data_IF_664965309473
#
_entry.id   IF_664965309473
#
_cell.length_a   1.000
_cell.length_b   1.000
_cell.length_c   1.000
_cell.angle_alpha   90.00
_cell.angle_beta   90.00
_cell.angle_gamma   90.00
#
_symmetry.space_group_name_H-M   'P 1'
#
loop_
_entity.id
_entity.type
_entity.pdbx_description
1 polymer ?
#
# COMPACT_ATOMS: atom_id res chain seq x y z
N UNK A 1 -11.74 -5.04 -45.91
CA UNK A 1 -13.37 -5.29 -45.50
C UNK A 1 -13.31 -6.07 -44.00
N UNK A 2 -11.95 -7.16 -43.61
CA UNK A 2 -12.15 -8.13 -42.47
C UNK A 2 -12.11 -6.70 -41.15
N UNK A 3 -11.18 -6.15 -41.47
CA UNK A 3 -10.99 -4.78 -40.39
C UNK A 3 -11.86 -4.12 -39.75
N UNK A 4 -12.94 -3.79 -40.69
CA UNK A 4 -14.11 -2.60 -39.90
C UNK A 4 -15.02 -3.70 -39.56
N UNK A 5 -15.18 -4.80 -39.50
CA UNK A 5 -16.20 -5.68 -39.01
C UNK A 5 -15.85 -6.23 -37.63
N UNK A 6 -14.85 -6.49 -37.64
CA UNK A 6 -13.34 -6.92 -36.56
C UNK A 6 -14.01 -5.69 -35.60
N UNK A 7 -13.37 -4.30 -35.87
CA UNK A 7 -13.45 -2.94 -35.11
C UNK A 7 -14.78 -2.72 -35.04
N UNK A 8 -15.88 -2.90 -35.39
CA UNK A 8 -17.32 -2.62 -35.03
C UNK A 8 -17.62 -3.50 -33.49
N UNK A 9 -17.26 -5.29 -34.28
CA UNK A 9 -17.62 -6.26 -32.95
C UNK A 9 -17.23 -5.94 -31.94
N UNK A 10 -15.44 -5.38 -31.89
CA UNK A 10 -14.85 -5.27 -30.78
C UNK A 10 -15.33 -3.67 -29.87
N UNK A 11 -15.59 -2.97 -30.60
CA UNK A 11 -16.28 -1.67 -30.02
C UNK A 11 -17.59 -1.89 -29.48
N UNK A 12 -18.74 -2.41 -30.30
CA UNK A 12 -19.64 -3.11 -29.24
C UNK A 12 -19.89 -4.10 -28.32
N UNK A 13 -18.59 -4.95 -28.12
CA UNK A 13 -18.19 -5.67 -26.73
C UNK A 13 -17.61 -4.41 -25.66
N UNK A 14 -16.67 -4.05 -26.13
CA UNK A 14 -16.13 -2.61 -24.92
C UNK A 14 -17.15 -1.91 -25.24
N UNK A 15 -18.26 -1.12 -25.54
CA UNK A 15 -18.84 -0.64 -25.19
C UNK A 15 -19.56 -0.15 -23.55
N UNK A 16 -20.37 -1.45 -23.17
CA UNK A 16 -20.89 -1.56 -22.29
C UNK A 16 -19.79 -1.36 -21.12
N UNK A 17 -18.58 -2.12 -21.24
CA UNK A 17 -17.77 -1.75 -19.93
C UNK A 17 -16.82 -0.66 -19.79
N UNK A 18 -16.65 0.24 -21.58
CA UNK A 18 -16.09 1.33 -20.89
C UNK A 18 -16.94 2.59 -20.89
N UNK A 19 -18.38 2.44 -20.90
CA UNK A 19 -19.55 3.23 -20.63
C UNK A 19 -19.30 3.08 -18.77
N UNK A 20 -19.77 2.02 -18.35
CA UNK A 20 -19.78 1.88 -16.66
C UNK A 20 -18.63 2.04 -16.27
N UNK A 21 -17.51 2.11 -16.96
CA UNK A 21 -16.73 2.58 -16.01
C UNK A 21 -15.84 4.14 -16.41
N UNK A 22 -16.70 4.16 -17.37
CA UNK A 22 -16.64 5.98 -17.56
C UNK A 22 -17.65 6.50 -16.84
N UNK A 23 -18.76 5.91 -16.43
CA UNK A 23 -19.94 6.77 -15.55
C UNK A 23 -19.50 6.60 -14.30
N UNK A 24 -18.97 5.36 -13.70
CA UNK A 24 -19.34 5.49 -12.37
C UNK A 24 -17.21 5.91 -12.13
N UNK A 25 -16.06 5.85 -12.66
CA UNK A 25 -14.88 6.29 -12.16
C UNK A 25 -14.64 7.34 -12.97
N UNK A 26 -15.24 8.08 -14.08
CA UNK A 26 -14.57 9.48 -14.63
C UNK A 26 -15.83 10.11 -13.53
N UNK A 27 -17.45 9.99 -13.52
CA UNK A 27 -17.50 11.20 -12.90
C UNK A 27 -17.74 10.96 -11.48
N UNK A 28 -17.17 10.44 -10.41
CA UNK A 28 -17.15 10.85 -9.51
C UNK A 28 -15.52 11.66 -9.11
N UNK A 29 -14.46 11.44 -9.73
CA UNK A 29 -13.12 12.10 -10.17
C UNK A 29 -13.45 13.45 -10.99
N UNK A 30 -14.23 13.58 -11.81
CA UNK A 30 -14.71 14.94 -12.15
C UNK A 30 -15.21 15.66 -11.05
N UNK A 31 -15.83 15.37 -10.11
CA UNK A 31 -16.89 16.03 -8.92
C UNK A 31 -15.56 16.51 -8.08
N UNK A 32 -14.63 15.29 -7.71
CA UNK A 32 -13.61 15.59 -6.85
C UNK A 32 -12.95 16.98 -7.89
N UNK A 33 -12.57 16.58 -8.81
CA UNK A 33 -11.80 17.72 -9.44
C UNK A 33 -12.43 19.00 -9.43
N UNK A 34 -13.71 19.19 -9.63
CA UNK A 34 -14.44 20.49 -9.24
C UNK A 34 -14.44 20.78 -7.89
N UNK A 35 -14.62 19.79 -6.73
CA UNK A 35 -14.76 20.11 -5.47
C UNK A 35 -13.29 20.87 -5.05
N UNK A 36 -12.41 20.27 -5.84
CA UNK A 36 -10.79 20.91 -5.30
C UNK A 36 -10.80 22.28 -5.85
N UNK A 37 -11.91 22.76 -6.42
CA UNK A 37 -11.41 24.58 -6.57
C UNK A 37 -12.47 25.56 -6.52
N UNK A 38 -13.66 24.75 -5.24
CA UNK A 38 -14.48 25.41 -4.26
C UNK A 38 -13.69 25.66 -3.15
N UNK A 39 -14.71 26.39 -2.37
CA UNK A 39 -14.17 27.12 -0.84
C UNK A 39 -14.72 25.60 -0.12
N UNK A 40 -14.08 25.33 0.98
CA UNK A 40 -14.03 24.12 2.03
C UNK A 40 -15.48 24.87 2.58
N UNK A 41 -16.24 24.51 3.09
CA UNK A 41 -17.39 25.00 4.05
C UNK A 41 -16.88 24.51 5.76
N UNK A 42 -17.71 25.49 6.17
CA UNK A 42 -17.27 25.92 7.78
C UNK A 42 -17.67 24.64 8.83
N UNK A 43 -18.68 24.25 8.02
CA UNK A 43 -19.29 22.67 8.67
C UNK A 43 -19.18 21.57 7.77
N UNK A 44 -18.39 21.33 6.81
CA UNK A 44 -17.81 20.36 5.90
C UNK A 44 -18.33 20.53 4.86
N UNK A 45 -18.72 19.64 3.87
CA UNK A 45 -18.73 19.86 2.12
C UNK A 45 -17.88 21.17 1.56
N UNK A 46 -18.75 22.09 0.50
CA UNK A 46 -18.05 22.89 -0.25
C UNK A 46 -19.21 24.22 -0.37
N UNK A 47 -18.59 25.35 -0.74
CA UNK A 47 -19.28 26.09 -0.69
C UNK A 47 -18.89 26.81 -2.25
N UNK A 48 -20.02 26.86 -3.12
CA UNK A 48 -20.04 27.45 -4.45
C UNK A 48 -19.14 28.71 -4.82
N UNK A 49 -18.24 28.58 -4.63
CA UNK A 49 -17.50 29.85 -4.60
C UNK A 49 -15.81 29.54 -4.65
N UNK A 50 -15.35 29.56 -5.99
CA UNK A 50 -13.96 29.89 -6.49
C UNK A 50 -12.91 29.88 -5.61
N UNK A 51 -12.14 29.03 -5.02
CA UNK A 51 -11.11 29.15 -4.35
C UNK A 51 -9.52 28.26 -4.90
N UNK A 52 -8.74 29.03 -5.55
CA UNK A 52 -7.90 28.67 -6.10
C UNK A 52 -6.36 28.04 -5.05
N UNK A 53 -6.79 29.21 -4.19
CA UNK A 53 -5.42 28.98 -2.53
C UNK A 53 -5.86 27.45 -2.16
N UNK A 54 -6.52 26.76 -1.97
CA UNK A 54 -6.62 25.18 -1.42
C UNK A 54 -5.32 24.90 -2.46
N UNK A 55 -4.56 24.94 -3.72
CA UNK A 55 -3.30 24.05 -4.09
C UNK A 55 -2.34 25.07 -3.42
N UNK A 56 -2.24 26.30 -2.90
CA UNK A 56 -1.24 26.76 -2.30
C UNK A 56 -1.19 26.48 -1.18
N UNK A 57 -2.10 26.27 -0.23
CA UNK A 57 -1.96 25.64 0.93
C UNK A 57 -1.25 24.00 0.74
N UNK A 58 -0.95 23.34 -0.12
CA UNK A 58 -0.44 22.34 -0.51
C UNK A 58 1.14 22.64 -0.52
N UNK A 59 1.14 23.81 -1.26
CA UNK A 59 2.67 23.93 -0.91
C UNK A 59 3.50 24.48 0.10
N UNK A 60 2.22 24.70 1.15
CA UNK A 60 2.62 25.39 2.52
C UNK A 60 2.46 27.26 2.73
N UNK A 61 1.56 28.00 1.34
CA UNK A 61 0.96 28.95 1.60
C UNK A 61 -0.48 28.95 2.41
N UNK A 62 -0.50 29.47 3.59
CA UNK A 62 -1.73 29.44 4.41
C UNK A 62 -2.65 30.86 3.25
N UNK A 63 -3.62 30.48 3.15
CA UNK A 63 -5.06 31.67 2.54
C UNK A 63 -4.33 32.33 1.80
N UNK A 64 -3.20 32.33 1.27
CA UNK A 64 -3.09 33.20 0.08
C UNK A 64 -2.07 34.70 0.62
N UNK A 65 -1.90 34.59 2.21
CA UNK A 65 -0.87 35.37 3.28
C UNK A 65 0.98 34.85 2.87
N UNK A 66 1.37 35.67 1.94
CA UNK A 66 2.57 35.09 1.72
C UNK A 66 3.27 35.48 3.09
N UNK A 67 2.96 35.42 4.10
CA UNK A 67 3.33 35.88 5.24
C UNK A 67 3.58 34.79 6.13
N UNK A 68 3.26 33.59 6.07
CA UNK A 68 2.98 32.45 6.86
C UNK A 68 3.00 31.37 6.34
N UNK A 69 4.51 30.31 6.13
CA UNK A 69 4.87 29.80 5.62
C UNK A 69 4.70 28.25 6.58
N UNK A 70 3.25 27.39 6.06
CA UNK A 70 3.58 26.42 7.03
C UNK A 70 3.88 24.87 5.97
N UNK A 71 4.72 24.41 5.80
CA UNK A 71 4.99 23.45 4.62
C UNK A 71 4.17 21.65 5.24
N UNK A 72 2.94 21.75 6.12
CA UNK A 72 2.65 20.85 6.56
C UNK A 72 2.43 19.61 5.87
N UNK A 73 1.55 20.05 4.66
CA UNK A 73 1.56 18.90 3.56
C UNK A 73 2.76 18.12 3.03
N UNK A 74 3.58 19.28 3.09
CA UNK A 74 5.00 19.06 2.36
C UNK A 74 5.57 18.06 3.31
N UNK A 75 5.54 17.95 4.53
CA UNK A 75 6.19 17.13 5.27
C UNK A 75 5.45 16.13 5.65
N UNK A 76 4.16 15.91 5.36
CA UNK A 76 3.33 14.35 5.90
C UNK A 76 3.73 13.74 4.57
N UNK A 77 3.52 14.23 3.19
CA UNK A 77 4.09 13.80 2.39
C UNK A 77 5.41 13.14 2.05
N UNK A 78 6.35 13.66 2.16
CA UNK A 78 7.88 13.30 2.50
C UNK A 78 7.54 12.08 3.33
N UNK A 79 6.93 12.13 4.57
CA UNK A 79 7.06 11.30 5.58
C UNK A 79 6.36 10.33 5.42
N UNK A 80 5.22 10.36 4.51
CA UNK A 80 4.38 9.01 3.90
C UNK A 80 5.04 8.20 2.91
N UNK A 81 6.17 9.06 2.18
CA UNK A 81 6.77 8.58 1.29
C UNK A 81 8.20 7.73 1.48
N UNK A 82 8.61 8.33 2.43
CA UNK A 82 9.31 7.87 3.96
C UNK A 82 8.80 6.36 3.98
N UNK A 83 8.19 6.92 4.71
CA UNK A 83 7.56 5.43 5.27
C UNK A 83 7.20 3.91 3.92
N UNK A 84 6.63 4.45 3.02
CA UNK A 84 6.29 3.48 2.15
C UNK A 84 7.96 2.95 1.56
N UNK A 85 8.77 3.83 1.49
CA UNK A 85 10.33 3.56 0.70
C UNK A 85 10.66 2.05 2.02
N UNK A 86 10.39 2.54 2.89
CA UNK A 86 10.88 1.62 3.76
C UNK A 86 10.02 0.46 4.05
N UNK A 87 8.83 0.36 4.07
CA UNK A 87 8.08 -0.68 3.37
C UNK A 87 8.18 -1.63 2.41
N UNK A 88 8.52 -0.88 0.92
CA UNK A 88 8.92 -1.77 0.02
C UNK A 88 10.08 -2.41 0.25
N UNK A 89 11.05 -1.46 0.73
CA UNK A 89 12.45 -1.86 0.87
C UNK A 89 12.27 -3.31 2.06
N UNK A 90 11.81 -3.15 3.56
CA UNK A 90 11.65 -4.14 4.13
C UNK A 90 11.27 -5.20 3.71
N UNK A 91 9.78 -5.68 2.96
CA UNK A 91 9.33 -6.36 2.22
C UNK A 91 10.16 -7.41 0.98
N UNK A 92 10.36 -6.51 0.08
CA UNK A 92 11.73 -7.15 -0.80
C UNK A 92 12.87 -7.48 -0.37
N UNK A 93 13.31 -7.50 1.32
CA UNK A 93 14.35 -8.39 2.24
C UNK A 93 13.91 -9.50 2.52
N UNK A 94 12.74 -9.19 2.65
CA UNK A 94 12.03 -10.49 3.05
C UNK A 94 11.45 -11.37 2.22
N UNK A 95 10.88 -10.86 1.37
CA UNK A 95 10.29 -11.63 0.32
C UNK A 95 11.05 -12.26 -0.78
N UNK A 96 12.14 -12.08 -1.13
CA UNK A 96 12.80 -12.12 -2.15
C UNK A 96 13.91 -13.41 -1.75
N UNK A 97 14.41 -13.46 -0.82
CA UNK A 97 15.08 -15.12 -1.05
C UNK A 97 13.78 -15.53 -0.25
N UNK A 98 12.91 -15.59 0.15
CA UNK A 98 11.87 -16.34 0.60
C UNK A 98 11.37 -17.10 -0.92
N UNK A 99 10.56 -15.90 -1.46
CA UNK A 99 10.05 -16.20 -3.06
C UNK A 99 11.56 -17.28 -3.75
N UNK A 100 12.70 -16.70 -3.45
CA UNK A 100 13.98 -17.26 -4.82
C UNK A 100 13.85 -19.03 -4.20
N UNK A 101 13.70 -19.07 -2.78
CA UNK A 101 14.03 -20.45 -2.19
C UNK A 101 12.99 -21.36 -2.48
N UNK A 102 11.32 -20.80 -2.23
CA UNK A 102 10.15 -21.62 -2.88
C UNK A 102 9.52 -21.94 -3.90
N UNK A 103 10.61 -21.33 -5.02
CA UNK A 103 10.69 -21.25 -6.66
C UNK A 103 11.09 -22.55 -6.60
N UNK A 104 12.31 -22.73 -6.06
CA UNK A 104 13.30 -23.96 -6.04
C UNK A 104 12.61 -25.64 -5.92
N UNK A 105 11.82 -25.36 -4.68
CA UNK A 105 11.35 -26.49 -4.02
C UNK A 105 10.33 -27.28 -5.07
N UNK A 106 10.04 -28.42 -4.31
CA UNK A 106 9.34 -29.51 -5.28
C UNK A 106 8.00 -29.30 -5.45
N UNK A 107 7.22 -29.30 -5.63
CA UNK A 107 5.70 -28.82 -6.22
C UNK A 107 4.83 -29.17 -4.81
N UNK A 108 5.12 -30.47 -4.05
CA UNK A 108 3.81 -30.38 -2.91
C UNK A 108 4.55 -28.94 -1.86
N UNK A 109 5.88 -29.44 -1.75
CA UNK A 109 6.01 -27.67 -0.44
C UNK A 109 5.67 -26.68 -1.23
N UNK A 110 6.22 -26.65 -2.11
CA UNK A 110 5.91 -24.98 -3.06
C UNK A 110 4.70 -24.46 -2.73
N UNK A 111 3.57 -25.52 -3.12
CA UNK A 111 2.09 -25.43 -2.84
C UNK A 111 1.63 -24.75 -1.30
N UNK A 112 2.73 -25.79 -0.55
CA UNK A 112 2.04 -25.96 0.91
C UNK A 112 2.56 -24.24 1.25
N UNK A 113 3.38 -23.78 0.86
CA UNK A 113 4.20 -22.14 1.72
C UNK A 113 3.56 -21.35 0.92
N UNK A 114 2.90 -21.70 -0.64
CA UNK A 114 2.23 -20.41 -1.14
C UNK A 114 0.90 -20.81 -0.24
N UNK A 115 0.23 -21.20 -0.33
CA UNK A 115 -0.89 -21.89 1.07
C UNK A 115 -0.98 -20.94 1.96
N UNK A 116 0.12 -20.91 2.40
CA UNK A 116 0.84 -20.77 3.93
C UNK A 116 0.77 -19.19 3.83
N UNK A 117 1.37 -18.49 3.10
CA UNK A 117 1.48 -17.34 2.72
C UNK A 117 0.12 -16.45 2.24
N UNK A 118 -0.92 -17.19 2.09
CA UNK A 118 -2.17 -16.53 1.26
C UNK A 118 -3.20 -16.58 2.48
N UNK A 119 -2.59 -17.77 3.35
CA UNK A 119 -3.67 -17.58 4.61
C UNK A 119 -4.12 -16.65 5.36
N UNK A 120 -3.08 -16.08 5.48
CA UNK A 120 -3.32 -14.25 6.38
C UNK A 120 -4.79 -14.29 5.54
N UNK A 121 -4.85 -13.85 4.34
CA UNK A 121 -5.96 -13.58 3.30
C UNK A 121 -7.44 -13.45 3.40
N UNK A 122 -7.33 -14.49 4.84
CA UNK A 122 -9.22 -15.04 4.56
C UNK A 122 -9.26 -14.72 5.84
N UNK A 123 -8.55 -13.94 7.18
CA UNK A 123 -8.57 -13.38 8.17
C UNK A 123 -8.80 -11.97 7.90
N UNK A 124 -9.91 -11.05 8.74
CA UNK A 124 -10.16 -9.83 8.71
C UNK A 124 -8.75 -8.84 9.04
N UNK A 125 -8.99 -7.95 8.26
CA UNK A 125 -7.68 -7.22 8.46
C UNK A 125 -7.38 -6.59 9.91
N UNK A 126 -8.88 -6.08 10.00
CA UNK A 126 -9.31 -5.48 11.58
C UNK A 126 -8.93 -6.15 12.97
N UNK A 127 -9.17 -7.61 12.37
CA UNK A 127 -8.77 -8.59 13.60
C UNK A 127 -7.45 -8.63 13.81
N UNK A 128 -6.86 -8.71 12.40
CA UNK A 128 -4.95 -8.64 12.64
C UNK A 128 -4.19 -7.74 13.44
N UNK A 129 -5.25 -6.13 13.13
CA UNK A 129 -4.49 -5.22 13.64
C UNK A 129 -4.71 -4.95 14.78
N UNK A 130 -5.97 -5.78 15.47
CA UNK A 130 -6.23 -5.43 16.65
C UNK A 130 -4.95 -6.72 17.67
N UNK A 131 -4.83 -7.46 16.94
CA UNK A 131 -3.63 -8.94 17.30
C UNK A 131 -2.42 -7.82 17.66
N UNK A 132 -2.09 -7.11 16.67
CA UNK A 132 -0.74 -6.53 16.91
C UNK A 132 -0.57 -5.41 17.96
N UNK A 133 -1.84 -4.86 17.93
CA UNK A 133 -2.09 -3.83 18.99
C UNK A 133 -1.96 -4.45 20.90
N UNK A 134 -2.46 -5.55 20.44
CA UNK A 134 -2.38 -6.68 21.85
C UNK A 134 -0.99 -6.71 22.22
N UNK A 135 -0.28 -7.16 21.29
CA UNK A 135 0.83 -7.79 21.09
C UNK A 135 1.75 -6.51 21.41
N UNK A 136 1.80 -5.35 20.79
CA UNK A 136 2.98 -4.13 21.14
C UNK A 136 2.60 -3.24 22.26
N UNK A 137 1.33 -3.31 22.87
CA UNK A 137 1.00 -2.49 23.92
C UNK A 137 2.18 -2.73 25.36
N UNK A 138 2.00 -1.60 26.30
CA UNK A 138 3.25 -2.15 27.48
C UNK A 138 2.87 -2.91 28.03
N UNK A 139 1.33 -3.37 28.16
CA UNK A 139 1.22 -4.62 28.95
C UNK A 139 0.86 -5.57 28.06
N UNK A 140 1.76 -5.58 27.11
CA UNK A 140 1.15 -6.93 26.00
C UNK A 140 1.76 -8.10 25.92
N UNK A 141 1.81 -9.10 25.34
CA UNK A 141 2.75 -10.30 25.15
C UNK A 141 3.86 -10.39 24.74
N UNK A 142 4.38 -9.42 24.21
CA UNK A 142 5.53 -9.23 24.28
C UNK A 142 6.87 -8.49 25.06
N UNK A 143 6.23 -7.29 25.94
CA UNK A 143 6.52 -6.97 26.81
C UNK A 143 6.71 -7.36 28.04
N UNK A 144 5.94 -8.43 28.01
CA UNK A 144 5.90 -9.39 29.70
C UNK A 144 6.59 -10.45 29.05
N UNK A 145 7.10 -11.03 27.69
CA UNK A 145 7.99 -11.89 27.89
C UNK A 145 9.28 -11.25 28.06
N UNK A 146 9.24 -9.91 27.27
CA UNK A 146 10.74 -9.38 27.91
C UNK A 146 11.45 -9.74 28.85
N UNK A 147 10.46 -9.20 29.92
CA UNK A 147 10.49 -8.73 31.32
C UNK A 147 10.76 -9.94 32.07
N UNK A 148 9.63 -11.05 31.31
CA UNK A 148 9.86 -12.13 31.99
C UNK A 148 11.23 -13.16 31.92
N UNK A 149 11.99 -12.91 30.61
CA UNK A 149 13.07 -13.09 30.25
C UNK A 149 14.36 -12.47 30.52
N UNK A 150 13.98 -11.48 31.24
CA UNK A 150 14.90 -10.54 31.64
C UNK A 150 15.55 -9.91 31.25
N UNK A 151 15.19 -9.65 29.82
CA UNK A 151 15.68 -9.13 28.78
C UNK A 151 15.75 -7.32 29.03
N UNK A 152 14.67 -6.77 29.58
CA UNK A 152 14.35 -5.32 29.73
C UNK A 152 13.78 -5.31 31.07
N UNK A 153 13.83 -4.68 31.96
CA UNK A 153 13.25 -4.34 33.13
C UNK A 153 12.17 -3.38 33.10
N UNK A 154 12.01 -2.54 32.19
CA UNK A 154 10.45 -1.63 32.23
C UNK A 154 9.97 -1.92 30.84
N UNK A 155 8.45 -1.45 30.50
CA UNK A 155 8.32 -1.92 29.24
C UNK A 155 8.19 -0.96 28.07
N UNK A 156 8.52 -1.16 26.75
CA UNK A 156 9.04 -0.54 25.97
C UNK A 156 7.43 0.13 25.77
N UNK A 157 7.43 1.14 24.57
CA UNK A 157 6.63 1.90 24.23
C UNK A 157 6.38 1.98 22.70
N UNK A 158 6.46 0.62 22.14
CA UNK A 158 6.77 0.58 20.97
C UNK A 158 5.56 1.36 20.12
N UNK A 159 4.22 1.18 20.78
CA UNK A 159 2.97 1.44 20.25
C UNK A 159 3.06 2.80 20.00
N UNK A 160 2.19 3.27 18.46
CA UNK A 160 2.53 4.92 18.15
C UNK A 160 3.65 4.79 17.56
N UNK A 161 4.84 4.14 17.53
CA UNK A 161 6.30 4.55 16.90
C UNK A 161 6.03 4.41 15.35
N UNK A 162 7.02 5.05 15.05
CA UNK A 162 7.48 5.04 13.72
C UNK A 162 7.93 3.56 13.09
N UNK A 163 8.40 3.06 13.91
CA UNK A 163 8.98 1.38 13.77
C UNK A 163 7.70 0.67 14.11
N UNK A 164 6.62 0.71 14.52
CA UNK A 164 5.37 0.05 14.68
C UNK A 164 4.62 0.41 13.57
N UNK A 165 4.53 1.47 13.05
CA UNK A 165 3.99 1.53 12.02
C UNK A 165 4.47 0.99 10.38
N UNK A 166 5.47 1.08 10.12
CA UNK A 166 6.49 0.58 9.65
C UNK A 166 6.29 -1.43 9.54
N UNK A 167 6.50 -1.41 10.80
CA UNK A 167 6.21 -2.99 10.88
C UNK A 167 4.40 -3.74 10.54
N UNK A 168 3.84 -2.78 10.94
CA UNK A 168 2.36 -2.57 10.45
C UNK A 168 1.92 -2.92 9.20
N UNK A 169 2.93 -2.40 8.28
CA UNK A 169 2.54 -2.01 7.10
C UNK A 169 3.24 -2.92 5.89
N UNK A 170 4.59 -3.29 6.93
CA UNK A 170 5.16 -4.54 6.11
C UNK A 170 4.12 -5.70 6.23
N UNK A 171 4.12 -6.10 7.59
CA UNK A 171 3.08 -7.62 7.68
C UNK A 171 1.91 -7.55 6.84
N UNK A 172 1.26 -6.19 6.47
CA UNK A 172 0.32 -6.52 5.53
C UNK A 172 0.51 -6.49 3.89
N UNK A 173 1.99 -5.92 3.43
CA UNK A 173 2.19 -5.75 2.57
C UNK A 173 3.07 -7.02 2.41
N UNK A 174 3.66 -8.09 2.92
CA UNK A 174 4.19 -9.15 2.50
C UNK A 174 3.43 -9.74 1.54
N UNK A 175 2.41 -10.27 1.26
CA UNK A 175 1.82 -10.97 0.58
C UNK A 175 1.31 -10.63 -0.94
N UNK A 176 1.62 -8.88 -0.97
CA UNK A 176 1.17 -8.25 -2.12
C UNK A 176 2.65 -8.40 -2.81
N UNK A 177 3.25 -8.55 -2.19
CA UNK A 177 4.95 -8.26 -2.57
C UNK A 177 5.35 -9.70 -2.92
N UNK A 178 5.03 -10.89 -2.43
CA UNK A 178 5.68 -11.77 -2.32
C UNK A 178 4.77 -12.99 -3.74
N UNK A 179 3.51 -12.57 -3.64
CA UNK A 179 2.88 -13.85 -4.88
C UNK A 179 3.54 -13.09 -6.14
N UNK A 180 3.47 -11.44 -6.68
CA UNK A 180 4.29 -11.57 -8.17
C UNK A 180 5.90 -11.44 -8.04
N UNK A 181 6.52 -11.40 -7.13
CA UNK A 181 7.60 -11.86 -6.88
C UNK A 181 7.95 -13.34 -7.73
N UNK A 182 7.40 -13.68 -6.52
CA UNK A 182 7.46 -15.44 -6.70
C UNK A 182 7.06 -15.94 -8.39
N UNK A 183 6.26 -15.53 -8.41
CA UNK A 183 5.62 -15.92 -9.88
C UNK A 183 6.45 -15.19 -11.35
N UNK A 184 7.23 -13.97 -11.07
CA UNK A 184 8.53 -13.12 -11.44
C UNK A 184 9.55 -14.61 -11.84
N UNK A 185 10.02 -14.77 -10.44
CA UNK A 185 11.03 -15.61 -10.00
C UNK A 185 10.87 -16.94 -11.08
N UNK A 186 9.70 -17.79 -10.84
CA UNK A 186 9.06 -19.00 -11.43
C UNK A 186 9.22 -19.28 -12.67
N UNK A 187 9.02 -17.89 -13.41
CA UNK A 187 8.78 -17.85 -14.65
C UNK A 187 10.00 -17.07 -15.51
N UNK A 188 11.09 -16.85 -14.21
CA UNK A 188 12.35 -16.87 -15.22
C UNK A 188 12.84 -18.06 -16.19
N UNK A 189 13.24 -18.26 -17.02
CA UNK A 189 14.21 -18.93 -18.03
C UNK A 189 15.97 -19.61 -17.21
N UNK A 190 15.41 -20.63 -16.98
CA UNK A 190 16.66 -21.23 -15.90
C UNK A 190 18.17 -21.32 -17.04
N UNK A 191 17.86 -21.35 -18.36
CA UNK A 191 18.94 -20.96 -19.45
C UNK A 191 19.14 -19.05 -19.14
N UNK A 192 18.97 -18.55 -18.78
CA UNK A 192 19.13 -17.32 -18.16
C UNK A 192 20.06 -16.91 -17.06
N UNK A 193 19.55 -18.00 -16.33
CA UNK A 193 20.28 -18.04 -14.91
C UNK A 193 21.55 -18.89 -15.10
N UNK A 194 21.78 -20.01 -16.35
CA UNK A 194 23.41 -20.96 -16.25
C UNK A 194 23.77 -19.30 -17.22
N UNK A 195 23.75 -19.03 -18.20
CA UNK A 195 23.89 -17.48 -18.62
C UNK A 195 24.76 -17.08 -17.86
N UNK A 196 24.33 -16.40 -17.31
CA UNK A 196 25.10 -15.48 -15.89
C UNK A 196 25.78 -15.98 -15.01
N UNK A 197 26.30 -17.40 -15.09
CA UNK A 197 27.11 -17.67 -14.27
C UNK A 197 28.37 -18.23 -15.15
N UNK A 198 28.17 -18.39 -16.67
CA UNK A 198 29.62 -18.34 -17.51
C UNK A 198 30.34 -16.88 -17.85
#
# INVERSE_FOLDING_TARGET
MRSRRQFIVLATLLTPVTVFLGVFFLLPLLIIALFSFLTPGLYGGVEWAFYHWNYGRIFGWADGLIEVYEPIYLQILARSLGFAALTVLFCLILCYPVAFWVSRLPNRWRLFFLYLITLPFFSSLIVRLYAWLLILKPSGILNTALIGAGVITEPLEILYTPGAVVLGMVYVMVPFMFLPLYSAIDNLDRALIEASMD
#
